data_IF_546947045717
#
_entry.id   IF_546947045717
#
_cell.length_a   1.000
_cell.length_b   1.000
_cell.length_c   1.000
_cell.angle_alpha   90.00
_cell.angle_beta   90.00
_cell.angle_gamma   90.00
#
_symmetry.space_group_name_H-M   'P 1'
#
loop_
_entity.id
_entity.type
_entity.pdbx_description
1 polymer ?
#
# COMPACT_ATOMS: atom_id res chain seq x y z
N UNK A 1 -14.57 13.69 39.28
CA UNK A 1 -15.38 12.93 38.13
C UNK A 1 -16.03 13.32 37.23
N UNK A 2 -15.20 13.53 36.05
CA UNK A 2 -16.03 14.27 35.32
C UNK A 2 -16.07 13.22 34.22
N UNK A 3 -17.25 12.62 33.26
CA UNK A 3 -17.27 11.83 32.46
C UNK A 3 -17.36 13.00 31.22
N UNK A 4 -16.25 12.56 30.22
CA UNK A 4 -15.97 13.18 29.02
C UNK A 4 -16.63 12.27 27.64
N UNK A 5 -17.62 12.35 27.39
CA UNK A 5 -18.67 11.85 26.36
C UNK A 5 -18.26 12.36 24.95
N UNK A 6 -17.83 11.81 24.30
CA UNK A 6 -17.29 12.08 22.97
C UNK A 6 -18.62 11.81 22.10
N UNK A 7 -18.99 12.77 21.46
CA UNK A 7 -20.12 12.47 20.13
C UNK A 7 -19.51 12.89 19.45
N UNK A 8 -19.68 11.78 18.62
CA UNK A 8 -19.00 11.20 17.06
C UNK A 8 -19.96 12.23 16.40
N UNK A 9 -19.38 13.59 15.99
CA UNK A 9 -20.21 14.30 15.00
C UNK A 9 -20.49 13.53 13.21
N UNK A 10 -21.37 13.17 13.12
CA UNK A 10 -21.75 12.74 11.61
C UNK A 10 -21.87 14.05 10.80
N UNK A 11 -21.78 14.59 10.17
CA UNK A 11 -22.12 15.33 8.90
C UNK A 11 -23.54 14.91 8.55
N UNK A 12 -24.57 15.50 9.06
CA UNK A 12 -25.73 15.69 8.62
C UNK A 12 -26.13 16.64 7.08
N UNK A 13 -26.27 16.53 5.79
CA UNK A 13 -26.61 17.04 4.28
C UNK A 13 -27.10 18.57 5.00
N UNK A 14 -27.13 19.66 4.95
CA UNK A 14 -27.79 20.79 4.66
C UNK A 14 -27.51 21.18 3.15
N UNK A 15 -28.49 21.30 2.43
CA UNK A 15 -28.85 21.87 1.16
C UNK A 15 -29.00 23.45 1.58
N UNK A 16 -28.09 24.02 0.95
CA UNK A 16 -28.41 25.69 1.21
C UNK A 16 -28.47 26.37 -0.71
N UNK A 17 -29.76 26.12 -1.19
CA UNK A 17 -29.75 26.83 -2.40
C UNK A 17 -29.70 28.55 -1.99
N UNK A 18 -28.50 29.27 -2.60
CA UNK A 18 -28.58 30.74 -3.15
C UNK A 18 -28.28 30.88 -4.66
N UNK A 19 -28.85 31.89 -5.15
CA UNK A 19 -28.93 31.91 -6.61
C UNK A 19 -28.08 33.01 -7.15
N UNK A 20 -28.15 33.27 -8.54
CA UNK A 20 -26.66 33.98 -9.22
C UNK A 20 -26.92 35.04 -9.32
N UNK A 21 -26.20 36.17 -8.86
CA UNK A 21 -26.01 37.92 -9.42
C UNK A 21 -24.93 37.74 -10.40
N UNK A 22 -25.89 38.36 -11.30
CA UNK A 22 -25.52 39.03 -12.99
C UNK A 22 -24.49 39.92 -12.30
N UNK A 23 -22.98 40.31 -13.55
CA UNK A 23 -22.49 41.30 -13.22
C UNK A 23 -21.13 40.97 -14.44
N UNK A 24 -21.51 42.16 -15.85
CA UNK A 24 -21.14 42.34 -16.88
C UNK A 24 -19.62 43.21 -17.09
N UNK A 25 -19.06 42.56 -18.14
CA UNK A 25 -17.93 43.34 -19.13
C UNK A 25 -16.64 43.46 -17.78
N UNK A 26 -15.28 43.42 -18.61
CA UNK A 26 -14.89 43.91 -19.93
C UNK A 26 -13.57 43.35 -19.74
N UNK A 27 -13.49 42.57 -21.34
CA UNK A 27 -11.90 42.60 -21.84
C UNK A 27 -11.12 43.96 -22.34
N UNK A 28 -9.75 43.53 -22.65
CA UNK A 28 -9.45 44.19 -23.88
C UNK A 28 -8.24 43.17 -24.46
N UNK A 29 -8.14 43.21 -26.08
CA UNK A 29 -7.76 42.66 -27.06
C UNK A 29 -6.21 42.71 -26.79
N UNK A 30 -5.14 41.66 -27.29
CA UNK A 30 -4.10 41.93 -28.07
C UNK A 30 -3.86 40.80 -28.93
N UNK A 31 -2.79 41.46 -30.19
CA UNK A 31 -3.03 41.09 -31.75
C UNK A 31 -1.83 40.11 -31.75
N UNK A 32 -2.35 39.16 -33.19
CA UNK A 32 -1.74 38.50 -33.64
C UNK A 32 -0.39 39.28 -34.22
N UNK A 33 0.77 38.62 -34.52
CA UNK A 33 1.55 38.80 -35.16
C UNK A 33 1.96 37.22 -36.15
N UNK A 34 1.79 37.15 -38.03
CA UNK A 34 1.75 36.17 -38.75
C UNK A 34 3.56 36.83 -39.31
N UNK A 35 4.44 35.89 -39.26
CA UNK A 35 5.33 36.08 -40.62
C UNK A 35 5.97 34.86 -40.80
N UNK A 36 5.59 35.12 -42.54
CA UNK A 36 5.85 33.78 -43.09
C UNK A 36 7.37 33.64 -44.04
N UNK A 37 7.89 32.49 -43.93
CA UNK A 37 9.11 32.36 -45.06
C UNK A 37 9.63 31.34 -45.74
N UNK A 38 9.61 31.05 -46.67
CA UNK A 38 10.05 30.20 -48.31
C UNK A 38 11.44 30.03 -48.33
N UNK A 39 12.08 28.65 -48.32
CA UNK A 39 12.65 28.15 -49.04
C UNK A 39 13.34 26.72 -49.11
N UNK A 40 12.72 25.65 -50.04
CA UNK A 40 13.13 25.49 -50.89
C UNK A 40 14.98 25.17 -50.91
N UNK A 41 14.98 23.72 -50.85
CA UNK A 41 15.72 22.86 -52.31
C UNK A 41 16.36 21.32 -51.78
N UNK A 42 15.58 20.84 -52.35
CA UNK A 42 16.37 19.12 -52.91
C UNK A 42 17.60 19.25 -53.97
N UNK A 43 18.56 18.08 -54.07
CA UNK A 43 18.01 16.94 -54.49
C UNK A 43 19.64 15.62 -54.05
N UNK A 44 18.89 14.25 -54.54
CA UNK A 44 19.58 13.24 -55.27
C UNK A 44 21.33 12.64 -54.60
N UNK A 45 21.20 11.27 -54.25
CA UNK A 45 22.18 10.55 -54.81
C UNK A 45 22.00 9.26 -54.31
N UNK A 46 22.17 8.44 -55.17
CA UNK A 46 22.09 7.20 -54.79
C UNK A 46 23.78 6.26 -54.98
N UNK A 47 23.73 5.72 -53.97
CA UNK A 47 24.26 3.98 -54.48
C UNK A 47 24.50 2.90 -52.91
N UNK A 48 24.20 1.58 -53.46
CA UNK A 48 24.54 0.46 -53.38
C UNK A 48 25.49 -0.19 -54.71
N UNK A 49 26.05 -1.36 -54.09
CA UNK A 49 26.76 -2.60 -53.77
C UNK A 49 27.29 -3.05 -52.40
N UNK A 50 27.10 -3.92 -51.61
CA UNK A 50 27.55 -5.37 -52.12
C UNK A 50 27.16 -6.53 -51.15
N UNK A 51 27.18 -7.95 -51.28
CA UNK A 51 26.70 -8.71 -50.88
C UNK A 51 27.85 -9.06 -50.93
N UNK A 52 28.01 -10.22 -49.36
CA UNK A 52 29.25 -11.39 -49.02
C UNK A 52 28.38 -12.59 -48.33
N UNK A 53 28.39 -13.52 -48.78
CA UNK A 53 28.41 -15.00 -48.18
C UNK A 53 28.11 -15.68 -46.98
N UNK A 54 26.70 -16.32 -46.81
CA UNK A 54 26.58 -16.63 -45.52
C UNK A 54 27.28 -18.01 -45.29
N UNK A 55 28.42 -18.76 -44.81
CA UNK A 55 28.81 -19.95 -44.60
C UNK A 55 28.15 -20.43 -43.33
N UNK A 56 27.66 -21.71 -43.12
CA UNK A 56 26.76 -22.35 -41.96
C UNK A 56 27.92 -22.54 -41.06
N UNK A 57 27.42 -21.98 -39.40
CA UNK A 57 28.32 -22.35 -38.43
C UNK A 57 28.06 -23.63 -38.15
N UNK A 58 28.62 -24.79 -38.09
CA UNK A 58 28.68 -25.75 -37.57
C UNK A 58 28.53 -25.69 -36.01
N UNK A 59 27.06 -26.26 -35.02
CA UNK A 59 26.82 -26.47 -33.97
C UNK A 59 27.40 -27.43 -32.90
N UNK A 60 28.07 -27.62 -32.04
CA UNK A 60 28.68 -28.24 -31.92
C UNK A 60 27.50 -28.83 -30.41
N UNK A 61 27.60 -30.33 -30.21
CA UNK A 61 26.61 -30.57 -29.29
C UNK A 61 26.59 -31.04 -27.90
N UNK A 62 27.80 -30.29 -27.29
CA UNK A 62 28.41 -30.76 -25.77
C UNK A 62 28.03 -29.31 -24.80
N UNK A 63 27.15 -28.20 -25.29
CA UNK A 63 27.11 -27.41 -24.17
C UNK A 63 25.28 -27.09 -23.38
N UNK A 64 24.75 -28.47 -23.05
CA UNK A 64 23.69 -28.60 -22.13
C UNK A 64 24.55 -29.26 -20.38
N UNK A 65 25.07 -28.59 -19.91
CA UNK A 65 25.35 -28.66 -18.18
C UNK A 65 25.68 -27.71 -17.61
N UNK A 66 24.90 -26.13 -17.55
CA UNK A 66 24.73 -25.39 -16.56
C UNK A 66 23.10 -25.20 -16.76
N UNK A 67 22.41 -25.62 -15.97
CA UNK A 67 21.22 -25.68 -15.07
C UNK A 67 21.17 -24.02 -14.76
N UNK A 68 20.44 -23.28 -15.56
CA UNK A 68 19.51 -22.67 -14.82
C UNK A 68 18.97 -22.36 -13.97
N UNK A 69 19.69 -22.04 -12.33
CA UNK A 69 19.18 -22.11 -10.66
C UNK A 69 18.42 -21.38 -11.14
N UNK A 70 17.16 -21.45 -11.02
CA UNK A 70 15.73 -20.75 -11.15
C UNK A 70 15.90 -20.08 -10.09
N UNK A 71 16.18 -19.02 -9.75
CA UNK A 71 16.26 -18.31 -8.27
C UNK A 71 14.67 -18.71 -7.64
N UNK A 72 14.76 -19.33 -7.08
CA UNK A 72 13.59 -19.65 -5.58
C UNK A 72 12.80 -18.00 -5.45
N UNK A 73 12.47 -17.58 -5.84
CA UNK A 73 11.52 -15.93 -5.68
C UNK A 73 10.75 -16.85 -4.59
N UNK A 74 10.87 -16.21 -2.99
CA UNK A 74 9.73 -16.58 -2.22
C UNK A 74 9.37 -15.43 -1.48
N UNK A 75 7.78 -15.61 -1.72
CA UNK A 75 7.03 -14.05 -1.40
C UNK A 75 6.59 -13.86 0.19
N UNK A 76 7.02 -13.63 0.86
CA UNK A 76 6.49 -13.04 2.46
C UNK A 76 5.50 -12.89 2.26
N UNK A 77 4.49 -13.26 2.95
CA UNK A 77 2.93 -12.47 3.45
C UNK A 77 2.58 -11.94 5.06
N UNK A 78 2.98 -11.12 5.66
CA UNK A 78 3.07 -10.32 6.33
C UNK A 78 1.37 -10.07 7.26
N UNK A 79 1.05 -10.99 8.25
CA UNK A 79 -0.34 -10.48 8.82
C UNK A 79 -0.24 -9.58 10.19
N UNK A 80 -1.20 -8.67 10.55
CA UNK A 80 -0.90 -7.93 11.38
C UNK A 80 -2.01 -9.10 12.63
N UNK A 81 -3.36 -9.91 11.98
CA UNK A 81 -4.37 -10.33 12.23
C UNK A 81 -5.16 -9.15 12.66
N UNK A 82 -6.72 -9.17 13.11
CA UNK A 82 -6.70 -8.29 14.18
C UNK A 82 -6.49 -7.46 15.22
N UNK A 83 -6.20 -5.88 15.15
CA UNK A 83 -5.54 -5.28 16.14
C UNK A 83 -6.24 -4.57 17.01
N UNK A 84 -7.60 -5.03 16.60
CA UNK A 84 -8.58 -4.30 17.85
C UNK A 84 -9.00 -5.48 18.81
N UNK A 85 -8.24 -6.86 18.50
CA UNK A 85 -8.61 -7.94 19.98
C UNK A 85 -7.39 -8.40 20.70
N UNK A 86 -6.08 -7.59 19.85
CA UNK A 86 -5.24 -7.89 21.01
C UNK A 86 -4.04 -7.03 20.56
N UNK A 87 -3.63 -6.89 21.65
CA UNK A 87 -2.21 -6.11 22.08
C UNK A 87 -2.61 -4.93 23.28
N UNK A 88 -0.92 -4.29 23.87
CA UNK A 88 -1.32 -3.26 24.84
C UNK A 88 -1.50 -2.23 24.59
N UNK A 89 -2.69 -1.12 24.98
CA UNK A 89 -3.30 -0.06 24.59
C UNK A 89 -1.51 0.78 24.43
N UNK A 90 -1.52 1.33 22.89
CA UNK A 90 -0.82 2.14 22.49
C UNK A 90 -0.89 2.99 23.36
N UNK A 91 0.22 3.49 24.07
CA UNK A 91 0.50 4.65 24.73
C UNK A 91 0.92 5.76 23.89
N UNK A 92 -0.39 6.37 23.90
CA UNK A 92 -0.81 7.65 22.74
C UNK A 92 0.08 8.86 23.46
N UNK A 93 1.27 9.04 22.67
CA UNK A 93 2.13 10.08 22.59
C UNK A 93 1.71 11.18 21.67
N UNK A 94 0.61 12.29 21.55
CA UNK A 94 0.62 12.90 20.74
C UNK A 94 1.64 13.80 19.48
N UNK A 95 1.19 12.81 18.31
CA UNK A 95 1.48 13.44 17.42
C UNK A 95 2.61 12.22 16.86
N UNK A 96 2.13 10.40 17.55
CA UNK A 96 2.74 9.65 17.02
C UNK A 96 2.30 8.50 16.26
N UNK A 97 1.33 8.77 15.79
CA UNK A 97 0.68 8.05 15.52
C UNK A 97 0.51 7.60 13.55
N UNK A 98 2.06 7.68 12.89
CA UNK A 98 1.58 7.64 11.94
C UNK A 98 1.61 5.81 11.57
N UNK A 99 0.92 5.31 10.35
CA UNK A 99 0.02 4.27 9.96
C UNK A 99 1.78 3.21 10.13
N UNK A 100 2.94 3.47 9.66
CA UNK A 100 4.15 2.67 9.55
C UNK A 100 4.06 2.07 11.54
N UNK A 101 4.22 3.15 12.45
CA UNK A 101 4.40 2.45 13.81
C UNK A 101 2.88 1.88 14.11
N UNK A 102 1.63 1.68 13.74
CA UNK A 102 0.76 0.89 13.90
C UNK A 102 1.38 -0.13 13.34
N UNK A 103 1.53 -0.02 11.37
CA UNK A 103 1.89 -1.51 11.14
C UNK A 103 3.19 -2.24 11.87
N UNK A 104 3.75 -1.79 12.57
CA UNK A 104 5.31 -2.31 12.77
C UNK A 104 5.20 -2.82 14.17
N UNK A 105 4.55 -2.25 15.31
CA UNK A 105 4.07 -2.59 16.53
C UNK A 105 3.35 -3.56 16.57
N UNK A 106 2.36 -4.07 15.51
CA UNK A 106 0.91 -4.83 15.45
C UNK A 106 1.63 -6.05 14.57
N UNK A 107 2.48 -6.24 13.90
CA UNK A 107 3.72 -7.08 13.37
C UNK A 107 4.51 -7.71 14.46
N UNK A 108 4.96 -6.98 15.12
CA UNK A 108 5.52 -7.48 16.14
C UNK A 108 4.82 -8.19 17.39
N UNK A 109 3.44 -7.69 17.59
CA UNK A 109 2.83 -8.16 18.74
C UNK A 109 1.75 -9.32 18.50
N UNK A 110 1.84 -9.26 17.09
CA UNK A 110 1.37 -11.07 16.12
C UNK A 110 2.37 -11.72 16.11
N UNK A 111 3.86 -11.92 15.63
CA UNK A 111 4.46 -12.50 15.67
C UNK A 111 4.68 -13.15 17.22
N UNK A 112 4.96 -12.17 18.19
CA UNK A 112 5.19 -13.06 19.57
C UNK A 112 4.14 -13.75 20.27
N UNK A 113 3.36 -13.11 19.91
CA UNK A 113 1.82 -13.55 20.64
C UNK A 113 1.89 -15.09 19.77
N UNK A 114 2.32 -15.79 17.88
CA UNK A 114 2.03 -16.82 17.29
C UNK A 114 3.50 -17.72 18.13
N UNK A 115 4.29 -16.95 18.59
CA UNK A 115 5.61 -17.41 19.11
C UNK A 115 5.42 -18.43 20.05
N UNK A 116 4.53 -17.00 21.31
CA UNK A 116 4.14 -17.82 22.64
C UNK A 116 2.92 -19.09 22.33
N UNK A 117 1.94 -19.05 21.62
CA UNK A 117 1.09 -19.93 20.95
C UNK A 117 1.62 -21.23 20.84
N UNK A 118 2.71 -21.55 20.09
CA UNK A 118 3.67 -22.50 19.89
C UNK A 118 4.50 -23.12 20.65
N UNK A 119 5.27 -22.21 21.58
CA UNK A 119 6.10 -22.29 22.82
C UNK A 119 5.69 -23.85 23.60
N UNK A 120 6.78 -24.81 23.90
CA UNK A 120 6.49 -25.78 24.81
C UNK A 120 6.10 -25.09 25.98
N UNK A 121 4.98 -25.99 26.99
CA UNK A 121 4.86 -25.43 28.05
C UNK A 121 5.97 -25.77 28.93
N UNK A 122 6.51 -24.85 29.67
CA UNK A 122 7.98 -25.23 31.02
C UNK A 122 6.95 -25.73 31.78
N UNK A 123 6.63 -26.64 32.36
CA UNK A 123 6.55 -27.32 33.76
C UNK A 123 8.17 -27.33 34.29
N UNK A 124 8.60 -26.44 35.17
CA UNK A 124 9.40 -25.93 35.67
C UNK A 124 9.56 -25.21 37.09
N UNK A 125 8.83 -25.67 38.12
CA UNK A 125 9.21 -25.02 39.32
C UNK A 125 10.78 -25.19 39.36
N UNK A 126 11.47 -24.42 39.38
CA UNK A 126 12.84 -23.87 39.24
C UNK A 126 13.33 -22.62 40.02
N UNK A 127 13.63 -22.37 41.32
CA UNK A 127 13.69 -21.52 41.57
C UNK A 127 16.20 -21.02 41.78
N UNK A 128 15.95 -19.81 40.63
CA UNK A 128 17.60 -19.83 40.64
C UNK A 128 17.99 -18.85 40.22
N UNK A 129 18.65 -17.82 40.57
CA UNK A 129 18.78 -16.48 39.99
C UNK A 129 19.86 -15.96 39.23
N UNK A 130 19.27 -14.98 38.29
CA UNK A 130 20.18 -13.62 38.02
C UNK A 130 20.86 -13.79 37.27
N UNK A 131 21.28 -13.84 35.83
CA UNK A 131 22.02 -13.29 34.86
C UNK A 131 21.06 -13.05 33.62
N UNK A 132 20.83 -11.17 33.64
CA UNK A 132 19.69 -10.91 32.52
C UNK A 132 20.30 -10.50 31.13
N UNK A 133 21.01 -11.20 30.33
CA UNK A 133 21.68 -10.47 29.34
C UNK A 133 21.87 -11.29 27.85
N UNK A 134 21.53 -12.69 28.34
CA UNK A 134 22.42 -14.11 27.33
C UNK A 134 20.87 -14.92 27.26
N UNK A 135 20.10 -15.11 27.88
CA UNK A 135 19.41 -15.96 27.95
C UNK A 135 17.90 -16.16 27.04
N UNK A 136 17.31 -14.95 26.76
CA UNK A 136 16.18 -14.61 25.97
C UNK A 136 16.45 -15.13 24.66
N UNK A 137 17.67 -15.40 23.89
CA UNK A 137 17.60 -16.48 22.56
C UNK A 137 17.46 -17.27 22.78
N UNK A 138 17.67 -18.46 23.65
CA UNK A 138 17.29 -19.56 23.84
C UNK A 138 15.68 -20.13 24.05
N UNK A 139 14.32 -19.13 24.33
CA UNK A 139 12.97 -19.33 24.46
C UNK A 139 12.71 -19.31 22.92
N UNK A 140 12.83 -19.17 22.09
CA UNK A 140 11.87 -18.43 20.80
C UNK A 140 11.98 -19.89 20.18
N UNK A 141 10.71 -20.07 19.90
CA UNK A 141 10.21 -21.90 18.95
C UNK A 141 10.90 -21.56 17.21
N UNK A 142 11.51 -22.55 16.56
CA UNK A 142 11.88 -22.35 15.28
C UNK A 142 10.78 -21.77 14.45
N UNK A 143 11.23 -20.75 13.84
CA UNK A 143 10.22 -20.23 12.16
C UNK A 143 9.43 -20.96 12.21
N UNK A 144 9.75 -21.92 11.37
CA UNK A 144 8.95 -23.41 10.90
C UNK A 144 7.40 -23.72 11.58
N UNK A 145 7.64 -23.30 12.74
CA UNK A 145 6.09 -24.06 13.22
C UNK A 145 5.51 -23.20 13.90
N UNK A 146 5.68 -22.28 13.61
CA UNK A 146 4.46 -20.85 13.82
C UNK A 146 4.37 -19.92 12.44
N UNK A 147 4.99 -20.23 11.36
CA UNK A 147 4.78 -19.91 9.98
C UNK A 147 4.40 -21.06 8.64
N UNK A 148 3.59 -20.73 8.31
CA UNK A 148 3.13 -21.73 6.92
C UNK A 148 3.82 -21.75 5.83
N UNK A 149 3.91 -22.31 4.82
CA UNK A 149 4.67 -22.37 3.28
C UNK A 149 2.97 -23.12 2.53
N UNK A 150 2.43 -22.22 2.01
CA UNK A 150 1.61 -22.80 1.00
C UNK A 150 1.95 -22.22 -0.84
N UNK A 151 2.59 -23.31 -1.35
CA UNK A 151 3.12 -23.06 -2.71
C UNK A 151 4.64 -21.96 -2.95
N UNK A 152 4.41 -21.08 -3.16
CA UNK A 152 5.65 -19.94 -3.27
C UNK A 152 5.13 -18.84 -2.06
N UNK A 153 4.24 -18.96 -1.33
CA UNK A 153 3.79 -17.98 -0.57
C UNK A 153 4.34 -18.59 0.82
N UNK A 154 5.10 -17.60 1.92
CA UNK A 154 5.13 -17.70 2.68
C UNK A 154 4.35 -16.86 4.10
N UNK A 155 3.56 -17.21 4.95
CA UNK A 155 2.79 -16.61 5.82
C UNK A 155 3.25 -16.54 7.19
N UNK A 156 3.63 -15.38 7.29
CA UNK A 156 3.91 -15.09 8.74
C UNK A 156 3.63 -13.59 9.73
N UNK A 157 2.65 -14.58 10.76
CA UNK A 157 2.51 -15.52 11.28
C UNK A 157 1.80 -16.61 10.64
N UNK A 158 1.42 -17.73 10.80
CA UNK A 158 0.44 -18.93 10.35
C UNK A 158 -0.87 -18.00 10.19
N UNK A 159 -1.88 -18.37 9.14
CA UNK A 159 -3.08 -17.77 9.47
C UNK A 159 -4.00 -19.11 9.40
N UNK A 160 -4.50 -18.82 10.41
CA UNK A 160 -6.09 -19.70 10.33
C UNK A 160 -7.35 -19.11 10.09
N UNK A 161 -7.86 -19.53 8.77
CA UNK A 161 -8.74 -18.69 8.18
C UNK A 161 -10.05 -19.24 8.28
N UNK A 162 -10.46 -20.67 9.72
CA UNK A 162 -11.48 -20.46 10.47
C UNK A 162 -11.79 -19.86 10.89
N UNK A 163 -10.83 -19.05 11.37
CA UNK A 163 -11.10 -18.09 12.76
C UNK A 163 -11.67 -16.72 12.14
N UNK A 164 -11.89 -16.32 11.01
CA UNK A 164 -11.65 -15.25 9.86
C UNK A 164 -13.36 -15.34 9.60
N UNK A 165 -13.96 -13.30 9.38
CA UNK A 165 -15.03 -13.31 9.20
C UNK A 165 -15.44 -12.06 9.98
N UNK A 166 -16.19 -11.56 9.79
CA UNK A 166 -17.26 -10.44 10.49
C UNK A 166 -18.34 -10.90 11.46
N UNK A 167 -18.45 -10.40 12.65
CA UNK A 167 -19.40 -11.17 13.26
C UNK A 167 -21.40 -10.80 12.97
N UNK A 168 -21.66 -9.77 12.52
CA UNK A 168 -22.70 -9.57 11.31
C UNK A 168 -22.59 -10.03 10.09
N UNK A 169 -24.18 -9.86 9.47
CA UNK A 169 -23.90 -9.86 8.06
C UNK A 169 -23.13 -8.59 7.12
N UNK A 170 -22.25 -8.85 6.44
CA UNK A 170 -21.88 -7.98 5.09
C UNK A 170 -22.20 -6.71 4.99
N UNK A 171 -23.43 -6.61 4.45
CA UNK A 171 -23.89 -5.67 4.30
C UNK A 171 -24.19 -4.48 5.88
N UNK A 172 -23.90 -5.23 6.78
CA UNK A 172 -23.50 -4.21 7.67
C UNK A 172 -22.48 -3.41 8.34
N UNK A 173 -21.94 -3.55 7.26
CA UNK A 173 -20.41 -3.21 7.65
C UNK A 173 -20.18 -1.77 6.37
N UNK A 174 -19.57 -1.05 6.99
CA UNK A 174 -18.70 -0.22 5.67
C UNK A 174 -17.15 -0.84 6.19
N UNK A 175 -16.45 -1.51 4.77
CA UNK A 175 -15.23 -1.50 4.42
C UNK A 175 -14.81 -1.15 3.81
N UNK A 176 -13.29 -0.47 4.28
CA UNK A 176 -11.96 0.11 3.66
C UNK A 176 -11.06 -0.15 3.45
N UNK A 177 -10.27 -0.59 2.55
CA UNK A 177 -9.01 -0.77 2.14
C UNK A 177 -8.74 -0.01 1.60
N UNK A 178 -7.22 0.15 1.85
CA UNK A 178 -6.01 1.40 1.48
C UNK A 178 -4.83 0.39 1.19
N UNK A 179 -4.49 0.22 0.12
CA UNK A 179 -3.25 -0.17 -0.79
C UNK A 179 -2.16 0.62 -1.00
N UNK A 180 -1.36 0.31 -0.80
CA UNK A 180 0.10 1.10 -0.81
C UNK A 180 1.14 -0.01 -1.76
N UNK A 181 1.23 0.79 -2.85
CA UNK A 181 2.64 0.06 -3.60
C UNK A 181 3.91 1.00 -3.25
N UNK A 182 4.84 -0.01 -2.67
CA UNK A 182 5.87 0.26 -1.88
C UNK A 182 6.81 0.69 -3.30
N UNK A 183 7.94 1.44 -2.78
CA UNK A 183 9.07 1.94 -3.53
C UNK A 183 9.93 0.34 -4.12
N UNK A 184 10.25 -0.19 -5.13
CA UNK A 184 11.30 -1.08 -5.58
C UNK A 184 10.35 -1.99 -6.82
N UNK A 185 8.48 -2.41 -6.12
CA UNK A 185 7.80 -3.02 -6.91
C UNK A 185 7.84 -2.42 -8.02
N UNK A 186 7.75 -3.85 -9.13
CA UNK A 186 7.36 -3.35 -10.81
C UNK A 186 6.23 -2.94 -10.97
N UNK A 187 5.88 -1.90 -11.65
CA UNK A 187 4.58 -1.85 -12.28
C UNK A 187 4.03 -2.56 -12.74
N UNK A 188 4.64 -3.46 -13.33
CA UNK A 188 3.90 -4.48 -14.21
C UNK A 188 3.12 -5.42 -13.66
N UNK A 189 3.79 -6.02 -12.05
CA UNK A 189 3.66 -6.94 -11.24
C UNK A 189 1.80 -5.77 -10.43
N UNK A 190 1.77 -4.57 -10.64
CA UNK A 190 1.26 -4.02 -9.06
C UNK A 190 -0.55 -4.38 -9.80
N UNK A 191 -0.79 -4.87 -10.76
CA UNK A 191 -1.84 -5.38 -11.24
C UNK A 191 -2.16 -6.81 -10.51
N UNK A 192 -1.47 -8.04 -10.47
CA UNK A 192 -1.08 -8.55 -9.36
C UNK A 192 -1.54 -9.17 -7.88
N UNK A 193 -0.10 -7.68 -7.46
CA UNK A 193 -0.24 -7.06 -6.40
C UNK A 193 -1.93 -6.38 -5.54
N UNK A 194 -2.69 -5.85 -6.68
CA UNK A 194 -4.08 -5.43 -6.59
C UNK A 194 -4.65 -6.45 -6.28
N UNK A 195 -4.89 -7.91 -6.98
CA UNK A 195 -5.82 -8.70 -6.65
C UNK A 195 -5.27 -9.45 -5.57
N UNK A 196 -4.05 -9.80 -4.98
CA UNK A 196 -3.61 -10.53 -3.81
C UNK A 196 -3.77 -9.51 -2.32
N UNK A 197 -3.74 -8.69 -2.47
CA UNK A 197 -3.97 -7.75 -1.31
C UNK A 197 -5.59 -7.70 -1.12
N UNK A 198 -6.41 -7.81 -2.29
CA UNK A 198 -8.01 -7.50 -1.97
C UNK A 198 -8.74 -9.02 -1.48
N UNK A 199 -7.67 -10.16 -2.00
CA UNK A 199 -8.26 -11.41 -1.92
C UNK A 199 -8.13 -11.57 -0.59
N UNK A 200 -6.81 -11.44 -0.19
CA UNK A 200 -6.31 -11.36 1.98
C UNK A 200 -7.44 -10.90 2.43
N UNK A 201 -7.77 -9.82 2.08
CA UNK A 201 -8.52 -8.75 2.98
C UNK A 201 -10.07 -9.53 2.68
N UNK A 202 -10.78 -10.01 1.74
CA UNK A 202 -11.72 -10.96 1.64
C UNK A 202 -11.97 -11.92 2.57
N UNK A 203 -10.90 -12.65 2.46
CA UNK A 203 -10.34 -14.09 3.07
C UNK A 203 -10.76 -13.96 4.32
N UNK A 204 -9.94 -12.62 5.07
CA UNK A 204 -9.74 -12.57 6.77
C UNK A 204 -11.21 -11.93 7.20
N UNK A 205 -12.21 -11.00 6.55
CA UNK A 205 -13.15 -10.61 6.96
C UNK A 205 -14.45 -11.52 6.44
N UNK A 206 -13.98 -12.50 5.73
CA UNK A 206 -15.01 -13.38 5.58
C UNK A 206 -16.19 -12.78 4.37
N UNK A 207 -16.01 -11.93 2.94
CA UNK A 207 -16.31 -11.03 2.36
C UNK A 207 -16.35 -11.44 1.27
N UNK A 208 -17.49 -11.04 0.21
CA UNK A 208 -17.39 -11.02 -1.14
C UNK A 208 -17.14 -9.70 -1.65
N UNK A 209 -16.93 -8.49 -0.89
CA UNK A 209 -16.62 -7.55 -1.51
C UNK A 209 -16.82 -6.33 -0.50
N UNK A 210 -15.88 -5.32 -0.57
CA UNK A 210 -15.62 -3.87 -0.08
C UNK A 210 -16.07 -2.81 -0.49
N UNK A 211 -16.35 -1.77 0.40
CA UNK A 211 -17.10 -0.39 -0.04
C UNK A 211 -16.45 0.61 -0.62
N UNK A 212 -15.11 0.56 -0.19
CA UNK A 212 -14.04 1.61 -0.65
C UNK A 212 -12.66 1.09 -1.10
N UNK A 213 -12.04 0.60 -1.75
CA UNK A 213 -10.64 0.82 -2.46
C UNK A 213 -10.18 1.92 -2.41
N UNK A 214 -8.58 2.25 -1.72
CA UNK A 214 -7.99 3.53 -2.11
C UNK A 214 -6.18 3.05 -2.20
N UNK A 215 -6.16 3.63 -3.06
CA UNK A 215 -4.85 3.82 -3.85
C UNK A 215 -3.38 4.78 -3.36
N UNK A 216 -2.55 4.15 -2.80
CA UNK A 216 -1.38 5.49 -2.81
C UNK A 216 -0.23 4.50 -3.28
N UNK A 217 0.40 5.86 -4.63
CA UNK A 217 1.38 5.62 -4.84
C UNK A 217 3.07 6.00 -4.12
N UNK A 218 3.77 5.48 -4.72
CA UNK A 218 5.05 5.47 -4.29
C UNK A 218 5.61 7.22 -4.61
N UNK A 219 5.78 7.58 -3.86
CA UNK A 219 6.33 9.03 -4.27
C UNK A 219 5.85 9.94 -4.65
N UNK A 220 4.77 9.72 -4.10
CA UNK A 220 3.33 10.71 -3.71
C UNK A 220 2.92 11.39 -2.05
N UNK A 221 2.66 13.10 -1.64
CA UNK A 221 2.81 13.72 -0.50
C UNK A 221 2.01 14.24 -0.74
N UNK A 222 1.36 14.70 0.19
CA UNK A 222 0.51 16.11 0.08
C UNK A 222 1.36 17.07 1.03
N UNK A 223 2.57 17.53 1.21
CA UNK A 223 3.14 18.20 1.99
C UNK A 223 3.69 19.34 1.43
N UNK A 224 3.57 20.55 2.23
CA UNK A 224 3.78 21.76 2.00
C UNK A 224 3.89 23.12 2.85
N UNK A 225 4.74 24.30 3.50
CA UNK A 225 4.59 25.31 4.12
C UNK A 225 3.06 25.77 4.23
N UNK A 226 2.39 25.73 2.91
CA UNK A 226 0.96 26.01 3.31
C UNK A 226 0.18 24.80 2.19
N UNK A 227 -1.29 24.75 1.52
CA UNK A 227 -1.98 24.15 0.84
C UNK A 227 -1.54 24.51 -0.25
N UNK A 228 -1.59 25.33 -0.77
CA UNK A 228 -1.27 25.82 -2.20
C UNK A 228 0.69 25.17 -2.68
N UNK A 229 1.20 25.67 -1.83
CA UNK A 229 2.07 24.86 -1.97
C UNK A 229 2.48 23.48 -2.30
N UNK A 230 1.89 22.90 -1.09
CA UNK A 230 1.65 21.48 -1.00
C UNK A 230 0.97 20.78 -2.47
N UNK A 231 -0.32 21.53 -3.32
CA UNK A 231 -0.86 21.22 -4.40
C UNK A 231 0.09 21.23 -5.88
N UNK A 232 1.13 22.51 -5.73
CA UNK A 232 1.75 22.56 -6.41
C UNK A 232 3.28 21.62 -6.59
N UNK A 233 3.79 21.54 -5.29
CA UNK A 233 4.44 20.33 -5.20
C UNK A 233 4.12 18.93 -5.95
N UNK A 234 2.56 18.79 -5.62
CA UNK A 234 2.56 17.50 -5.73
C UNK A 234 2.21 17.31 -7.46
N UNK A 235 2.22 18.06 -7.91
CA UNK A 235 1.73 18.60 -9.25
C UNK A 235 2.94 17.66 -10.32
N UNK A 236 3.68 17.87 -9.62
CA UNK A 236 5.36 17.36 -10.22
C UNK A 236 5.68 16.13 -9.41
N UNK A 237 5.03 15.40 -8.70
CA UNK A 237 5.60 14.09 -7.98
C UNK A 237 4.92 12.97 -8.68
N UNK A 238 5.46 11.71 -8.26
CA UNK A 238 5.13 10.53 -8.31
C UNK A 238 5.13 10.32 -10.31
N UNK A 239 4.75 9.52 -11.07
CA UNK A 239 4.54 8.85 -12.36
C UNK A 239 3.49 8.93 -12.75
N UNK A 240 2.51 9.57 -13.56
CA UNK A 240 1.87 9.55 -14.25
C UNK A 240 0.81 8.29 -14.92
N UNK A 241 2.24 7.93 -15.83
CA UNK A 241 2.22 6.85 -16.58
C UNK A 241 1.99 5.69 -15.97
N UNK A 242 3.00 5.61 -14.65
CA UNK A 242 2.65 4.26 -13.62
C UNK A 242 1.94 4.26 -13.29
N UNK A 243 1.33 5.43 -12.81
CA UNK A 243 -0.21 5.18 -11.76
C UNK A 243 -1.54 4.81 -13.12
N UNK A 244 -1.94 5.35 -14.05
CA UNK A 244 -2.57 4.76 -15.25
C UNK A 244 -2.35 3.74 -15.61
N UNK A 245 -1.10 3.63 -15.82
CA UNK A 245 -1.20 1.54 -16.24
C UNK A 245 -1.63 0.91 -14.87
N UNK A 246 -1.29 1.20 -14.04
CA UNK A 246 -1.92 0.43 -12.54
C UNK A 246 -3.55 0.65 -12.25
N UNK A 247 -4.41 1.38 -13.15
CA UNK A 247 -5.82 2.03 -12.45
C UNK A 247 -6.81 0.67 -13.52
N UNK A 248 -6.43 -0.01 -14.29
CA UNK A 248 -7.52 -0.97 -15.14
C UNK A 248 -7.37 -2.43 -14.18
N UNK A 249 -6.48 -2.63 -13.08
CA UNK A 249 -6.39 -3.55 -12.24
C UNK A 249 -7.46 -3.31 -10.95
N UNK A 250 -7.82 -1.97 -10.79
CA UNK A 250 -8.95 -1.50 -10.24
C UNK A 250 -9.79 -1.23 -10.34
N UNK A 251 -10.44 -1.17 -11.83
CA UNK A 251 -11.61 -0.88 -12.52
C UNK A 251 -11.84 -2.60 -12.77
N UNK A 252 -11.27 -2.95 -13.15
CA UNK A 252 -11.59 -4.80 -12.96
C UNK A 252 -11.80 -5.42 -11.94
N UNK A 253 -11.73 -5.02 -10.81
CA UNK A 253 -12.05 -5.10 -9.40
C UNK A 253 -13.72 -4.31 -9.10
N UNK A 254 -13.88 -3.50 -9.55
CA UNK A 254 -15.46 -2.15 -10.27
C UNK A 254 -16.06 -3.27 -10.70
N UNK A 255 -15.48 -3.67 -11.64
CA UNK A 255 -16.75 -3.97 -12.42
C UNK A 255 -16.84 -5.38 -11.93
N UNK A 256 -16.64 -6.18 -11.39
CA UNK A 256 -16.64 -7.60 -10.66
C UNK A 256 -17.66 -7.25 -10.14
N UNK A 257 -17.74 -5.75 -9.19
CA UNK A 257 -18.48 -6.10 -7.90
C UNK A 257 -17.70 -6.41 -6.76
N UNK A 258 -16.44 -6.55 -6.61
CA UNK A 258 -15.92 -6.66 -5.38
C UNK A 258 -15.25 -5.59 -4.51
N UNK A 259 -15.30 -4.29 -5.45
CA UNK A 259 -15.20 -3.19 -5.24
C UNK A 259 -15.90 -2.34 -5.32
N UNK A 260 -16.75 -2.04 -4.05
CA UNK A 260 -18.20 -1.16 -4.87
C UNK A 260 -17.32 0.65 -4.84
N UNK A 261 -16.30 0.92 -4.66
CA UNK A 261 -15.85 2.85 -4.95
C UNK A 261 -14.14 2.61 -4.91
N UNK A 262 -13.71 3.10 -5.85
CA UNK A 262 -12.61 3.72 -5.60
C UNK A 262 -12.03 4.58 -5.71
N UNK A 263 -11.01 4.81 -4.89
CA UNK A 263 -10.21 6.24 -4.37
C UNK A 263 -8.95 6.66 -4.66
N UNK A 264 -8.41 7.64 -4.77
CA UNK A 264 -7.04 7.52 -5.02
C UNK A 264 -6.47 8.90 -3.77
N UNK A 265 -5.13 8.59 -3.24
CA UNK A 265 -4.45 9.31 -1.80
C UNK A 265 -3.37 9.88 -2.69
N UNK A 266 -3.09 11.30 -1.97
CA UNK A 266 -2.05 12.79 -2.31
C UNK A 266 -2.74 13.17 -3.26
N UNK A 267 -3.67 12.96 -4.51
CA UNK A 267 -3.78 14.10 -5.33
C UNK A 267 -3.98 15.28 -5.63
N UNK A 268 -3.17 15.92 -5.75
CA UNK A 268 -3.57 18.00 -5.97
C UNK A 268 -4.43 17.88 -7.28
N UNK A 269 -4.96 19.38 -7.07
CA UNK A 269 -5.79 20.05 -8.56
C UNK A 269 -5.36 19.49 -9.76
N UNK A 270 -4.35 19.22 -10.17
CA UNK A 270 -3.61 19.51 -11.51
C UNK A 270 -3.15 17.88 -11.70
N UNK A 271 -2.95 17.28 -10.85
CA UNK A 271 -2.88 16.24 -11.08
C UNK A 271 -3.83 15.03 -10.90
N UNK A 272 -4.88 15.27 -10.48
CA UNK A 272 -5.78 14.97 -10.51
C UNK A 272 -7.20 15.18 -11.53
N UNK A 273 -7.08 16.22 -12.14
CA UNK A 273 -7.55 16.53 -13.94
C UNK A 273 -6.91 15.23 -14.47
N UNK A 274 -5.69 15.66 -14.59
CA UNK A 274 -4.44 14.72 -15.84
C UNK A 274 -4.98 13.15 -15.57
N UNK A 275 -5.15 13.03 -14.79
CA UNK A 275 -5.86 11.32 -13.72
C UNK A 275 -7.28 11.22 -14.57
N UNK A 276 -7.99 12.37 -14.23
CA UNK A 276 -9.36 12.11 -14.55
C UNK A 276 -9.71 11.85 -15.91
N UNK A 277 -8.86 12.55 -17.04
CA UNK A 277 -8.54 12.80 -18.02
C UNK A 277 -8.36 11.64 -18.90
N UNK A 278 -7.78 10.55 -18.37
CA UNK A 278 -7.42 8.98 -18.75
C UNK A 278 -7.80 7.64 -18.26
N UNK A 279 -8.77 7.62 -17.32
CA UNK A 279 -9.46 6.79 -16.50
C UNK A 279 -10.66 6.40 -16.89
N UNK A 280 -10.91 5.16 -16.91
CA UNK A 280 -12.89 5.17 -17.14
C UNK A 280 -13.27 5.52 -16.20
N UNK A 281 -13.37 4.85 -14.97
CA UNK A 281 -14.03 4.51 -13.56
C UNK A 281 -13.40 5.69 -12.82
N UNK A 282 -13.89 6.74 -12.46
CA UNK A 282 -13.80 7.97 -11.78
C UNK A 282 -13.37 7.52 -10.53
N UNK A 283 -12.38 7.76 -9.58
CA UNK A 283 -12.75 7.96 -8.35
C UNK A 283 -13.24 8.45 -7.64
N UNK A 284 -13.85 8.10 -6.82
CA UNK A 284 -15.19 8.70 -5.82
C UNK A 284 -14.71 9.17 -4.59
N UNK A 285 -13.41 8.95 -4.40
CA UNK A 285 -12.98 9.34 -2.64
C UNK A 285 -11.09 10.07 -3.55
N UNK A 286 -10.33 10.76 -2.93
CA UNK A 286 -9.35 11.47 -2.43
C UNK A 286 -8.70 11.56 -1.78
N UNK A 287 -7.80 11.10 -1.10
CA UNK A 287 -7.55 11.37 0.44
C UNK A 287 -6.24 12.01 0.52
N UNK A 288 -6.30 13.01 1.14
CA UNK A 288 -4.83 14.12 1.55
C UNK A 288 -4.78 14.17 2.88
N UNK A 289 -2.92 13.96 2.71
CA UNK A 289 -2.43 14.31 4.19
C UNK A 289 -2.17 15.92 4.52
N UNK A 290 -3.41 16.71 5.06
CA UNK A 290 -2.97 17.69 5.51
C UNK A 290 -3.35 17.88 6.80
N UNK A 291 -2.09 18.68 7.17
CA UNK A 291 -1.99 19.14 8.73
C UNK A 291 -3.05 19.34 9.41
N UNK A 292 -4.04 20.36 8.73
CA UNK A 292 -5.19 21.25 8.91
C UNK A 292 -5.51 20.57 8.10
N UNK A 293 -7.14 19.94 8.61
CA UNK A 293 -7.98 19.17 7.64
C UNK A 293 -9.18 20.54 7.30
N UNK A 294 -8.78 21.78 7.71
CA UNK A 294 -10.00 22.95 7.39
C UNK A 294 -9.44 23.64 5.86
N UNK A 295 -8.14 23.26 5.75
CA UNK A 295 -7.03 24.05 4.88
C UNK A 295 -6.86 22.90 3.81
N UNK A 296 -7.71 22.88 2.73
CA UNK A 296 -7.84 22.23 1.47
C UNK A 296 -7.63 22.73 0.38
N UNK A 297 -6.71 22.79 -0.34
CA UNK A 297 -6.60 23.88 -1.58
C UNK A 297 -7.89 24.17 -2.15
N UNK A 298 -8.28 25.46 -2.52
CA UNK A 298 -9.22 25.78 -3.19
C UNK A 298 -9.51 25.33 -4.68
N UNK A 299 -8.67 25.13 -5.39
CA UNK A 299 -8.61 24.55 -6.91
C UNK A 299 -9.21 23.22 -6.87
N UNK A 300 -8.55 22.32 -5.41
CA UNK A 300 -9.06 21.20 -4.98
C UNK A 300 -10.50 20.44 -5.17
N UNK A 301 -10.55 21.51 -4.10
CA UNK A 301 -11.37 21.46 -3.32
C UNK A 301 -13.05 21.94 -5.02
N UNK A 302 -12.82 22.89 -5.64
CA UNK A 302 -13.55 22.85 -6.90
C UNK A 302 -13.75 22.12 -7.58
N UNK A 303 -12.07 21.10 -8.07
CA UNK A 303 -12.58 20.09 -8.97
C UNK A 303 -12.97 18.96 -8.32
N UNK A 304 -13.11 18.89 -6.71
CA UNK A 304 -13.63 17.44 -6.21
C UNK A 304 -15.24 17.74 -5.94
N UNK A 305 -15.66 18.75 -5.77
CA UNK A 305 -16.83 19.46 -5.88
C UNK A 305 -17.60 18.82 -7.40
N UNK A 306 -17.04 19.61 -8.76
CA UNK A 306 -17.25 18.94 -9.61
C UNK A 306 -17.10 17.74 -10.05
N UNK A 307 -16.08 17.22 -9.91
CA UNK A 307 -16.36 15.87 -10.16
C UNK A 307 -17.13 14.65 -9.15
N UNK A 308 -17.80 15.05 -7.88
CA UNK A 308 -17.98 14.91 -7.15
C UNK A 308 -17.40 13.28 -6.42
N UNK A 309 -16.23 13.88 -5.95
CA UNK A 309 -15.30 13.35 -5.29
C UNK A 309 -15.19 13.89 -3.87
N UNK A 310 -14.81 12.79 -2.95
CA UNK A 310 -15.35 13.20 -1.91
C UNK A 310 -13.31 13.41 -1.15
N UNK A 311 -13.95 14.23 -0.76
CA UNK A 311 -12.26 15.03 -0.07
C UNK A 311 -12.09 14.28 1.08
N UNK A 312 -11.31 13.34 1.99
CA UNK A 312 -11.06 12.83 3.08
C UNK A 312 -9.59 13.28 3.50
N UNK A 313 -9.24 13.57 4.91
CA UNK A 313 -8.08 13.46 5.82
C UNK A 313 -7.21 12.20 6.18
N UNK A 314 -6.22 11.75 6.31
CA UNK A 314 -5.56 10.46 6.73
C UNK A 314 -3.99 10.99 7.10
N UNK A 315 -3.44 10.30 8.41
CA UNK A 315 -2.14 10.54 9.14
C UNK A 315 -1.63 9.43 8.54
N UNK A 316 -1.53 8.63 7.04
CA UNK A 316 -0.49 7.55 6.55
C UNK A 316 0.91 8.04 6.13
N UNK A 317 1.90 7.70 6.98
CA UNK A 317 3.22 7.55 5.91
C UNK A 317 3.23 7.62 4.86
N UNK A 318 4.41 8.22 4.10
CA UNK A 318 4.39 8.12 2.61
C UNK A 318 4.99 6.72 2.35
N UNK A 319 5.89 6.11 3.50
CA UNK A 319 6.59 4.98 2.98
C UNK A 319 6.25 4.54 4.37
N UNK A 320 5.39 3.32 4.33
CA UNK A 320 4.54 2.25 5.19
C UNK A 320 5.33 1.38 5.74
N UNK A 321 5.98 0.90 5.11
CA UNK A 321 7.37 -0.44 5.38
C UNK A 321 8.54 -0.16 5.00
N UNK A 322 9.20 0.50 4.93
CA UNK A 322 11.00 0.22 4.77
C UNK A 322 11.63 -0.49 4.39
N UNK A 323 12.41 -0.59 3.33
CA UNK A 323 13.38 -2.60 3.64
C UNK A 323 13.76 -2.70 4.89
N UNK A 324 14.71 -1.61 5.45
CA UNK A 324 15.94 -2.00 6.55
C UNK A 324 14.57 -2.28 7.68
N UNK A 325 13.30 -1.15 7.99
CA UNK A 325 12.41 -2.04 9.11
C UNK A 325 12.40 -3.46 8.65
N UNK A 326 11.44 -3.51 7.25
CA UNK A 326 11.04 -4.97 6.84
C UNK A 326 12.30 -6.01 8.06
N UNK A 327 13.50 -5.52 7.57
CA UNK A 327 14.56 -6.43 7.47
C UNK A 327 15.12 -6.77 9.08
N UNK A 328 14.74 -5.68 9.60
CA UNK A 328 14.70 -5.62 11.18
C UNK A 328 13.41 -6.32 12.00
N UNK A 329 12.44 -6.33 11.42
CA UNK A 329 11.12 -6.99 11.60
C UNK A 329 11.30 -8.61 11.56
N UNK A 330 11.80 -8.81 10.42
CA UNK A 330 12.29 -10.29 10.02
C UNK A 330 13.22 -10.78 10.66
N UNK A 331 14.24 -10.17 11.04
CA UNK A 331 15.85 -10.24 11.69
C UNK A 331 15.92 -10.49 12.75
N UNK A 332 17.07 -11.48 13.45
CA UNK A 332 17.40 -11.83 14.82
C UNK A 332 17.91 -10.83 15.48
N UNK A 333 17.78 -11.10 17.11
CA UNK A 333 17.76 -10.14 17.66
C UNK A 333 16.38 -9.52 19.01
N UNK A 334 16.22 -9.23 19.70
CA UNK A 334 15.40 -8.50 21.14
C UNK A 334 13.86 -8.30 19.74
N UNK A 335 14.06 -7.47 18.94
CA UNK A 335 13.01 -6.82 18.23
C UNK A 335 12.47 -7.58 17.01
N UNK A 336 13.39 -8.67 16.38
CA UNK A 336 13.11 -9.73 15.23
C UNK A 336 12.28 -10.65 15.59
N UNK A 337 11.75 -10.80 14.58
CA UNK A 337 10.95 -12.54 14.66
C UNK A 337 11.69 -13.51 14.52
N UNK A 338 12.93 -13.47 14.30
CA UNK A 338 14.07 -14.66 13.89
C UNK A 338 13.66 -15.39 12.19
N UNK A 339 12.93 -14.93 11.47
CA UNK A 339 12.53 -15.58 10.53
C UNK A 339 14.05 -15.65 9.32
N UNK A 340 14.42 -14.43 9.19
CA UNK A 340 15.79 -14.56 8.39
C UNK A 340 17.14 -14.69 9.19
N UNK A 341 18.12 -15.26 8.69
CA UNK A 341 19.08 -15.57 9.11
C UNK A 341 20.27 -13.62 8.59
N UNK A 342 21.28 -13.62 9.95
CA UNK A 342 21.98 -12.51 9.32
C UNK A 342 23.12 -13.05 9.05
N UNK A 343 23.84 -14.19 8.77
CA UNK A 343 25.10 -14.97 8.93
C UNK A 343 25.29 -16.02 7.60
N UNK A 344 25.60 -15.97 6.64
CA UNK A 344 26.26 -16.69 5.91
C UNK A 344 26.41 -18.16 6.46
N UNK A 345 26.94 -18.52 7.49
CA UNK A 345 27.25 -19.55 7.87
C UNK A 345 25.98 -20.07 9.30
N UNK A 346 24.99 -18.84 9.66
CA UNK A 346 23.87 -19.05 10.35
C UNK A 346 23.27 -20.37 9.58
N UNK A 347 22.90 -20.91 11.02
CA UNK A 347 22.20 -22.86 10.84
C UNK A 347 20.73 -22.26 10.79
N UNK A 348 19.96 -21.81 11.07
CA UNK A 348 18.64 -21.50 10.98
C UNK A 348 18.04 -20.35 10.49
N UNK A 349 16.88 -20.26 9.64
CA UNK A 349 16.64 -18.62 8.88
C UNK A 349 16.96 -18.55 7.38
N UNK A 350 15.71 -18.03 6.84
CA UNK A 350 16.23 -17.50 5.62
C UNK A 350 16.93 -16.60 4.75
N UNK A 351 17.67 -16.88 4.07
CA UNK A 351 18.82 -15.80 3.18
C UNK A 351 18.18 -15.28 2.57
N UNK A 352 18.67 -13.80 2.29
CA UNK A 352 18.36 -13.36 0.87
C UNK A 352 18.33 -11.48 1.03
N UNK A 353 17.70 -11.01 0.13
CA UNK A 353 17.78 -9.36 -0.19
C UNK A 353 16.14 -9.58 0.05
N UNK A 354 15.76 -8.69 1.01
CA UNK A 354 14.02 -8.40 1.12
C UNK A 354 13.81 -7.08 0.26
N UNK A 355 12.66 -7.41 -0.51
CA UNK A 355 11.78 -5.88 -1.44
C UNK A 355 10.63 -6.01 -0.71
N UNK A 356 10.19 -4.97 -0.16
CA UNK A 356 8.73 -4.86 0.05
C UNK A 356 8.16 -4.36 -0.97
N UNK A 357 6.81 -5.37 -1.53
CA UNK A 357 6.24 -5.06 -2.59
C UNK A 357 5.02 -4.16 -2.67
N UNK A 358 4.06 -4.00 -1.56
CA UNK A 358 2.66 -3.53 -1.16
C UNK A 358 2.67 -4.11 0.39
N UNK A 359 1.85 -2.63 0.87
CA UNK A 359 0.84 -3.07 2.08
C UNK A 359 -0.69 -3.16 1.67
N UNK A 360 -1.42 -3.64 2.20
CA UNK A 360 -2.88 -3.33 1.97
C UNK A 360 -3.74 -3.25 3.75
N UNK A 361 -4.14 -1.77 3.79
CA UNK A 361 -4.54 -1.87 5.65
C UNK A 361 -6.34 -1.57 5.60
N UNK A 362 -6.77 -2.49 6.30
CA UNK A 362 -8.43 -2.80 6.19
C UNK A 362 -8.81 -2.24 7.64
N UNK A 363 -10.19 -1.76 7.45
CA UNK A 363 -10.84 -1.54 8.52
C UNK A 363 -12.63 -1.78 8.19
N UNK A 364 -12.91 -2.52 9.17
CA UNK A 364 -14.55 -2.93 8.69
C UNK A 364 -15.30 -2.18 9.98
N UNK A 365 -16.24 -1.20 9.63
CA UNK A 365 -16.95 -0.10 10.53
C UNK A 365 -18.16 -0.69 10.69
N UNK A 366 -18.99 -1.33 11.69
CA UNK A 366 -20.15 -1.32 11.77
C UNK A 366 -21.18 -0.18 11.60
N UNK A 367 -21.92 -0.48 10.33
CA UNK A 367 -22.65 1.14 10.43
C UNK A 367 -23.81 2.04 11.04
N UNK A 368 -24.22 1.38 11.43
CA UNK A 368 -25.03 1.66 12.37
C UNK A 368 -24.67 2.35 14.37
N UNK A 369 -23.78 1.57 14.18
CA UNK A 369 -22.60 1.77 15.89
C UNK A 369 -21.51 2.84 15.54
N UNK A 370 -20.94 2.55 14.52
CA UNK A 370 -19.67 3.85 14.00
C UNK A 370 -18.80 3.00 14.77
N UNK A 371 -18.55 1.40 15.07
CA UNK A 371 -17.65 0.65 16.16
C UNK A 371 -16.63 0.09 15.30
N UNK A 372 -15.79 0.06 15.09
CA UNK A 372 -14.41 -0.99 14.27
C UNK A 372 -14.54 -1.89 14.95
N UNK A 373 -15.05 -3.27 14.04
CA UNK A 373 -15.12 -4.42 14.51
C UNK A 373 -13.60 -5.24 14.11
N UNK A 374 -12.91 -5.06 12.82
CA UNK A 374 -11.83 -5.25 12.20
C UNK A 374 -10.93 -4.38 11.76
N UNK A 375 -9.86 -4.43 12.13
CA UNK A 375 -8.75 -3.97 11.81
C UNK A 375 -7.17 -4.48 11.75
N UNK A 376 -7.13 -3.94 10.66
CA UNK A 376 -5.60 -5.15 10.21
C UNK A 376 -4.53 -4.80 8.95
N UNK A 377 -3.60 -4.86 8.77
CA UNK A 377 -2.96 -4.93 8.08
C UNK A 377 -2.40 -6.47 6.79
N UNK A 378 -2.10 -6.42 5.91
CA UNK A 378 -1.47 -7.38 5.13
C UNK A 378 0.08 -6.69 4.27
N UNK A 379 0.80 -7.00 4.31
CA UNK A 379 2.00 -6.67 3.96
C UNK A 379 2.81 -8.04 3.06
N UNK A 380 3.59 -7.52 1.50
CA UNK A 380 4.41 -8.51 1.10
C UNK A 380 5.37 -8.35 0.72
N UNK A 381 6.30 -9.45 0.27
CA UNK A 381 7.83 -8.98 0.46
C UNK A 381 7.88 -9.88 -0.63
N UNK A 382 9.05 -9.61 -1.78
CA UNK A 382 9.53 -10.44 -2.27
C UNK A 382 11.19 -10.99 -1.47
N UNK A 383 11.20 -12.15 -1.01
CA UNK A 383 12.63 -12.79 -0.29
C UNK A 383 13.19 -13.09 -2.03
N UNK A 384 14.80 -12.30 -2.38
CA UNK A 384 15.70 -12.66 -3.35
C UNK A 384 16.90 -13.83 -2.66
N UNK A 385 17.04 -14.63 -2.77
CA UNK A 385 18.17 -15.69 -2.11
C UNK A 385 19.40 -15.64 -3.16
#
# INVERSE_FOLDING_TARGET
MCWNLFIAIVPTKANLYITPLHLFQSLPKYHLFTTTGLNKDSPSGTSNPHFSSITPLQIDPDQELFGNKASTMTRLILSTSNIMTGGPSIIRKPGADRSNLELTNSLRSNFLAAQQDYSPISSSNGNSPDSFEEEESLRRPPASIWTTRDGSDYYIPTIDWSMSGLAEEPSQYDITAKLFYLPGADVRDRAQHTKDAIQLVLKELGVDSINLLIVSFPGMSFEGDCEWEADKKNSAQGNDEEEIASWPALEELYDHGTVKKLGLAEYGSEKLSRFLNKVRIRPKVDQVNVKDCCNVPPPLLKLAKLENIELLVHNDCTNILPSGTLRELLGQGVRGAGVLSESKRGLDGMKGDLLPEWVVKYTAVVRDRGVIENKGYFAAAQLRE
#
